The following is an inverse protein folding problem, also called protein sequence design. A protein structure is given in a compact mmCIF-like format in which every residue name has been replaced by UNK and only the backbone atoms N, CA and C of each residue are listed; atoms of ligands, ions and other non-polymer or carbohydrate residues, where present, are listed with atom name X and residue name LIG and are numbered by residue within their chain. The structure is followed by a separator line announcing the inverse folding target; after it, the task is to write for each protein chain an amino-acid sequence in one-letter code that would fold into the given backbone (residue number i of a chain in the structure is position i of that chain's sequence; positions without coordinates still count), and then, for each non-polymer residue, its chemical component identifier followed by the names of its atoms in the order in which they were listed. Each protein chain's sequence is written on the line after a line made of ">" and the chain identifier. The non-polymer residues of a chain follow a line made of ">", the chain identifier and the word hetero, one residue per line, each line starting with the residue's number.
data_IF_619409579126
#
_entry.id   IF_619409579126
#
_cell.length_a   1.000
_cell.length_b   1.000
_cell.length_c   1.000
_cell.angle_alpha   90.00
_cell.angle_beta   90.00
_cell.angle_gamma   90.00
#
_symmetry.space_group_name_H-M   'P 1'
#
loop_
_entity.id
_entity.type
_entity.pdbx_description
1 polymer ?
#
# COMPACT_ATOMS: atom_id res chain seq x y z
N UNK A 1 39.88 -4.62 11.35
CA UNK A 1 38.99 -4.42 11.91
C UNK A 1 38.05 -5.45 12.12
N UNK A 2 36.98 -5.51 13.68
CA UNK A 2 35.86 -6.24 13.88
C UNK A 2 35.18 -5.94 12.37
N UNK A 3 34.84 -7.57 11.67
CA UNK A 3 33.36 -7.76 11.08
C UNK A 3 32.15 -7.28 11.89
N UNK A 4 31.16 -6.31 11.94
CA UNK A 4 29.90 -6.19 12.55
C UNK A 4 28.88 -6.46 11.33
N UNK A 5 27.70 -7.27 11.30
CA UNK A 5 27.04 -8.00 10.67
C UNK A 5 25.78 -6.57 10.92
N UNK A 6 25.32 -6.22 12.26
CA UNK A 6 24.69 -5.24 12.53
C UNK A 6 25.31 -4.28 13.44
N UNK A 7 24.75 -2.63 13.17
CA UNK A 7 25.17 -1.96 13.82
C UNK A 7 24.57 -1.37 14.78
N UNK A 8 24.72 -0.55 15.54
CA UNK A 8 24.30 0.06 16.81
C UNK A 8 22.92 0.24 16.69
N UNK A 9 22.12 0.65 17.45
CA UNK A 9 20.49 0.83 17.69
C UNK A 9 20.81 2.52 17.34
N UNK A 10 19.92 3.18 17.17
CA UNK A 10 19.95 4.74 16.26
C UNK A 10 19.61 5.68 18.10
N UNK A 11 18.72 4.72 18.93
CA UNK A 11 18.70 5.41 20.20
C UNK A 11 18.23 4.79 21.38
N UNK A 12 18.85 4.87 22.41
CA UNK A 12 18.56 4.01 23.50
C UNK A 12 16.36 4.11 24.06
N UNK A 13 16.22 4.71 23.85
CA UNK A 13 14.72 4.57 23.35
C UNK A 13 14.17 3.26 22.94
N UNK A 14 14.97 3.20 21.31
CA UNK A 14 14.56 2.08 20.47
C UNK A 14 14.73 0.95 20.97
N UNK A 15 16.53 0.84 21.68
CA UNK A 15 16.32 -0.38 22.43
C UNK A 15 15.71 -0.99 23.18
N UNK A 16 15.33 0.06 24.32
CA UNK A 16 14.22 -0.42 25.31
C UNK A 16 12.78 -0.64 24.39
N UNK A 17 12.25 -0.25 23.66
CA UNK A 17 11.30 -1.02 22.69
C UNK A 17 11.85 -2.21 22.11
N UNK A 18 12.76 -2.07 21.49
CA UNK A 18 13.41 -3.92 20.86
C UNK A 18 13.24 -5.50 22.25
N UNK A 19 13.67 -4.33 23.44
CA UNK A 19 13.67 -5.45 24.44
C UNK A 19 12.34 -5.86 25.10
N UNK A 20 11.71 -4.71 25.37
CA UNK A 20 10.42 -5.05 25.80
C UNK A 20 9.22 -6.28 24.89
N UNK A 21 9.65 -5.61 23.68
CA UNK A 21 8.59 -6.62 22.50
C UNK A 21 9.24 -7.97 22.36
N UNK A 22 10.48 -8.37 22.88
CA UNK A 22 11.26 -9.31 22.87
C UNK A 22 10.87 -10.14 23.58
N UNK A 23 10.76 -9.78 25.27
CA UNK A 23 10.62 -10.21 26.74
C UNK A 23 9.13 -10.67 26.20
N UNK A 24 8.39 -9.98 26.23
CA UNK A 24 6.51 -9.93 25.78
C UNK A 24 6.48 -11.16 25.39
N UNK A 25 6.76 -11.02 23.71
CA UNK A 25 6.78 -11.88 23.29
C UNK A 25 7.54 -13.64 23.56
N UNK A 26 8.72 -13.66 23.88
CA UNK A 26 8.85 -15.14 25.45
C UNK A 26 8.14 -15.47 25.63
N UNK A 27 7.14 -14.31 27.18
CA UNK A 27 5.81 -14.05 27.71
C UNK A 27 4.95 -14.74 26.91
N UNK A 28 4.62 -14.51 26.24
CA UNK A 28 3.46 -15.13 25.06
C UNK A 28 4.04 -16.23 24.40
N UNK A 29 4.82 -16.74 25.04
CA UNK A 29 4.94 -18.36 24.60
C UNK A 29 6.36 -18.21 23.27
N UNK A 30 6.83 -17.45 22.46
CA UNK A 30 7.35 -17.15 21.66
C UNK A 30 8.96 -18.06 22.48
N UNK A 31 9.37 -18.77 21.30
CA UNK A 31 11.10 -19.62 22.01
C UNK A 31 12.40 -18.75 21.16
N UNK A 32 12.96 -18.14 21.73
CA UNK A 32 14.41 -17.95 21.32
C UNK A 32 14.70 -18.77 20.99
N UNK A 33 15.36 -18.29 19.37
CA UNK A 33 16.35 -19.53 18.62
C UNK A 33 17.60 -19.26 18.63
N UNK A 34 18.12 -17.60 18.95
CA UNK A 34 18.97 -17.00 18.40
C UNK A 34 19.11 -15.83 19.22
N UNK A 35 20.36 -15.17 19.77
CA UNK A 35 20.00 -13.65 20.58
C UNK A 35 19.30 -13.14 21.60
N UNK A 36 18.22 -12.39 21.72
CA UNK A 36 17.25 -12.00 22.76
C UNK A 36 17.53 -11.33 23.33
N UNK A 37 18.84 -10.78 23.55
CA UNK A 37 19.50 -10.11 24.71
C UNK A 37 20.14 -8.70 24.24
N UNK A 38 20.18 -7.62 24.75
CA UNK A 38 21.36 -6.41 24.88
C UNK A 38 22.86 -6.85 25.05
N UNK A 39 23.77 -6.19 23.91
CA UNK A 39 24.94 -5.92 23.92
C UNK A 39 25.62 -5.21 24.25
N UNK A 40 26.40 -5.36 25.70
CA UNK A 40 27.00 -4.22 26.56
C UNK A 40 28.06 -4.26 25.58
N UNK A 41 28.58 -2.56 25.26
CA UNK A 41 29.39 -2.21 24.48
C UNK A 41 29.65 -0.53 25.41
N UNK A 42 30.72 -0.53 25.24
CA UNK A 42 31.30 1.30 25.48
C UNK A 42 31.05 2.15 23.88
N UNK A 43 31.10 1.22 22.89
CA UNK A 43 30.29 1.87 21.25
C UNK A 43 29.42 2.07 20.85
N UNK A 44 28.43 2.20 21.95
CA UNK A 44 27.04 2.40 21.80
C UNK A 44 25.82 1.26 21.88
N UNK A 45 25.14 1.34 21.50
CA UNK A 45 23.81 0.47 22.64
C UNK A 45 23.76 -0.38 21.08
N UNK A 46 23.70 -1.52 21.23
CA UNK A 46 23.26 -3.29 20.55
C UNK A 46 22.47 -4.29 20.87
N UNK A 47 21.84 -4.41 20.08
CA UNK A 47 21.08 -6.15 20.11
C UNK A 47 21.53 -6.80 19.29
N UNK A 48 21.69 -8.17 19.99
CA UNK A 48 22.02 -9.08 19.32
C UNK A 48 21.13 -9.62 18.01
N UNK A 49 21.64 -9.87 17.32
CA UNK A 49 20.69 -10.27 15.64
C UNK A 49 19.63 -11.51 16.17
N UNK A 50 18.22 -11.45 16.63
CA UNK A 50 17.28 -12.62 17.42
C UNK A 50 16.51 -13.22 16.10
N UNK A 51 16.47 -14.67 16.51
CA UNK A 51 15.75 -15.05 15.82
C UNK A 51 14.21 -15.90 16.78
N UNK A 52 13.13 -15.26 16.93
CA UNK A 52 11.83 -16.02 17.27
C UNK A 52 11.00 -16.81 16.83
N UNK A 53 11.16 -18.17 17.11
CA UNK A 53 10.50 -19.00 16.64
C UNK A 53 8.81 -19.20 17.58
N UNK A 54 8.03 -19.88 16.68
CA UNK A 54 6.45 -20.21 17.99
C UNK A 54 5.72 -19.00 17.70
N UNK A 55 5.68 -18.17 17.27
CA UNK A 55 5.40 -16.71 16.98
C UNK A 55 3.87 -17.15 16.33
N UNK A 56 3.13 -16.45 16.96
CA UNK A 56 1.62 -16.34 16.44
C UNK A 56 0.89 -14.90 16.18
N UNK A 57 0.05 -14.64 15.45
CA UNK A 57 -0.22 -13.51 14.93
C UNK A 57 -1.13 -12.28 16.22
N UNK A 58 -1.04 -13.66 17.42
CA UNK A 58 -1.82 -12.64 18.41
C UNK A 58 -0.81 -11.64 18.83
N UNK A 59 0.53 -11.85 19.23
CA UNK A 59 1.45 -11.73 20.01
C UNK A 59 1.50 -10.15 19.78
N UNK A 60 2.05 -9.50 20.63
CA UNK A 60 2.19 -8.00 20.71
C UNK A 60 3.51 -7.87 19.66
N UNK A 61 4.53 -8.32 19.35
CA UNK A 61 5.67 -8.39 18.56
C UNK A 61 5.08 -8.28 16.64
N UNK A 62 4.00 -8.82 16.62
CA UNK A 62 3.29 -8.99 15.45
C UNK A 62 2.75 -7.93 14.62
N UNK A 63 2.13 -7.10 15.70
CA UNK A 63 1.34 -6.09 15.91
C UNK A 63 1.99 -4.62 15.80
N UNK A 64 3.13 -4.48 16.51
CA UNK A 64 3.51 -3.31 17.30
C UNK A 64 5.30 -3.23 16.09
N UNK A 65 5.65 -2.08 15.63
CA UNK A 65 7.29 -2.12 14.79
C UNK A 65 7.66 -2.33 15.33
N UNK A 66 9.02 -3.39 15.63
CA UNK A 66 10.34 -3.56 15.83
C UNK A 66 11.29 -2.30 15.86
N UNK A 67 11.62 -2.09 14.56
CA UNK A 67 12.94 -1.65 13.99
C UNK A 67 13.97 -1.99 14.70
N UNK A 68 13.93 -3.34 14.96
CA UNK A 68 15.69 -3.78 15.32
C UNK A 68 15.55 -5.27 14.52
N UNK A 69 17.03 -5.67 15.44
CA UNK A 69 17.44 -6.92 14.39
C UNK A 69 16.70 -8.30 14.68
N UNK A 70 15.40 -8.52 14.49
CA UNK A 70 14.57 -9.43 15.28
C UNK A 70 13.66 -9.90 13.98
N UNK A 71 14.05 -11.02 13.74
CA UNK A 71 13.16 -12.15 12.76
C UNK A 71 12.35 -13.06 13.49
N UNK A 72 11.01 -12.80 13.05
CA UNK A 72 10.19 -13.41 13.09
C UNK A 72 9.38 -14.87 12.86
N UNK A 73 9.43 -15.80 13.45
CA UNK A 73 8.87 -16.96 12.43
C UNK A 73 8.01 -17.17 13.19
N UNK A 74 6.61 -17.67 12.47
CA UNK A 74 4.83 -17.91 12.15
C UNK A 74 4.96 -18.84 11.36
N UNK A 75 4.44 -20.14 12.28
CA UNK A 75 3.76 -21.42 11.54
C UNK A 75 2.72 -20.98 10.56
N UNK A 76 2.29 -21.46 9.15
CA UNK A 76 1.24 -21.80 8.58
C UNK A 76 0.87 -22.86 8.06
N UNK A 77 -0.27 -23.29 7.79
CA UNK A 77 -1.17 -24.26 7.44
C UNK A 77 -0.64 -24.73 6.08
N UNK A 78 -1.34 -23.09 5.38
CA UNK A 78 -1.05 -23.50 3.77
C UNK A 78 -1.28 -22.27 3.00
N UNK A 79 -1.22 -21.88 2.31
CA UNK A 79 -0.96 -20.44 1.36
C UNK A 79 -2.32 -19.82 1.62
N UNK A 80 -3.47 -20.47 1.67
CA UNK A 80 -4.63 -18.70 2.82
C UNK A 80 -3.96 -18.97 3.24
N UNK A 81 -3.93 -19.16 4.77
CA UNK A 81 -3.19 -19.04 5.71
C UNK A 81 -2.14 -18.02 6.10
N UNK A 82 -1.23 -18.65 5.40
CA UNK A 82 0.34 -17.31 4.96
C UNK A 82 -0.46 -16.05 4.56
N UNK A 83 -1.38 -16.14 3.59
CA UNK A 83 -1.95 -14.80 2.97
C UNK A 83 -2.73 -14.01 4.16
N UNK A 84 -3.13 -14.16 5.14
CA UNK A 84 -3.93 -14.17 5.97
C UNK A 84 -3.08 -13.68 6.94
N UNK A 85 -2.21 -14.06 7.43
CA UNK A 85 -1.08 -13.78 8.40
C UNK A 85 -0.63 -12.14 8.04
N UNK A 86 0.46 -12.63 6.61
CA UNK A 86 1.16 -11.34 6.30
C UNK A 86 0.12 -10.29 5.97
N UNK A 87 -1.31 -10.27 5.37
CA UNK A 87 -2.13 -9.24 5.25
C UNK A 87 -2.89 -8.94 6.99
N UNK A 88 -2.79 -9.18 7.78
CA UNK A 88 -3.19 -9.05 9.11
C UNK A 88 -2.58 -7.98 10.14
N UNK A 89 -1.04 -7.27 9.50
CA UNK A 89 -0.70 -6.18 10.03
C UNK A 89 -1.34 -5.55 9.61
N UNK A 90 -0.92 -4.27 10.47
CA UNK A 90 -1.14 -2.70 10.13
C UNK A 90 -0.25 -2.14 9.05
N UNK A 91 0.83 -2.59 9.02
CA UNK A 91 1.65 -2.56 8.07
C UNK A 91 1.33 -3.20 6.50
N UNK A 92 2.31 -2.13 5.49
CA UNK A 92 2.35 -2.56 4.43
C UNK A 92 3.21 -2.13 3.48
N UNK A 93 4.44 -2.09 3.51
CA UNK A 93 5.40 -1.24 2.94
C UNK A 93 6.14 -2.30 1.81
N UNK A 94 6.82 -3.27 2.23
CA UNK A 94 7.12 -4.19 1.51
C UNK A 94 7.21 -5.94 2.05
N UNK A 95 7.27 -6.48 0.87
CA UNK A 95 7.10 -8.57 0.90
C UNK A 95 8.00 -9.04 0.05
N UNK A 96 8.17 -10.53 0.49
CA UNK A 96 8.98 -11.33 -0.25
C UNK A 96 7.97 -12.29 -0.09
N UNK A 97 7.95 -13.24 -1.20
CA UNK A 97 7.72 -14.48 -1.65
C UNK A 97 8.60 -15.51 -2.08
N UNK A 98 9.63 -16.38 -1.07
CA UNK A 98 10.19 -17.22 -2.10
C UNK A 98 9.68 -18.49 -2.63
N UNK A 99 9.92 -19.20 -3.51
CA UNK A 99 9.11 -20.35 -3.67
C UNK A 99 9.94 -20.80 -5.40
N UNK A 100 10.46 -22.27 -5.10
CA UNK A 100 10.93 -22.58 -6.58
C UNK A 100 9.52 -22.70 -7.72
N UNK A 101 8.36 -22.78 -7.09
CA UNK A 101 7.13 -22.55 -8.16
C UNK A 101 7.03 -20.83 -8.34
N UNK A 102 7.49 -20.34 -9.81
CA UNK A 102 7.22 -18.74 -10.07
C UNK A 102 6.14 -18.63 -10.05
N UNK A 103 4.81 -19.52 -11.02
CA UNK A 103 3.52 -19.12 -11.30
C UNK A 103 2.87 -19.47 -9.48
N UNK A 104 2.92 -20.42 -8.83
CA UNK A 104 2.78 -20.06 -7.15
C UNK A 104 3.26 -18.64 -6.64
N UNK A 105 4.28 -18.57 -6.67
CA UNK A 105 4.90 -17.14 -5.57
C UNK A 105 4.33 -15.79 -6.38
N UNK A 106 3.68 -15.69 -7.43
CA UNK A 106 2.95 -14.23 -8.70
C UNK A 106 1.59 -14.47 -7.64
N UNK A 107 0.56 -15.60 -7.61
CA UNK A 107 -0.39 -15.68 -7.20
C UNK A 107 -0.65 -15.62 -5.54
N UNK A 108 0.48 -15.61 -5.02
CA UNK A 108 1.01 -15.41 -3.35
C UNK A 108 1.13 -13.86 -3.45
N UNK A 109 2.04 -13.27 -4.67
CA UNK A 109 2.21 -12.09 -4.34
C UNK A 109 1.20 -10.90 -4.72
N UNK A 110 0.42 -11.41 -5.45
CA UNK A 110 -0.95 -10.84 -6.39
C UNK A 110 -1.83 -10.49 -5.01
N UNK A 111 -1.63 -11.48 -3.84
CA UNK A 111 -2.73 -11.42 -3.09
C UNK A 111 -2.03 -10.58 -1.55
N UNK A 112 -1.02 -10.46 -1.65
CA UNK A 112 -0.30 -9.35 -0.41
C UNK A 112 -0.55 -7.92 -0.54
N UNK A 113 -0.72 -8.01 0.36
CA UNK A 113 -1.54 -6.07 0.77
C UNK A 113 -0.19 -5.97 1.34
N UNK A 114 0.70 -5.41 0.16
CA UNK A 114 1.91 -4.28 0.71
C UNK A 114 2.35 -3.76 -0.78
N UNK A 115 3.06 -2.02 -0.51
CA UNK A 115 3.26 -1.73 -1.52
C UNK A 115 3.99 -2.00 -2.65
N UNK A 116 4.93 -2.51 -2.21
CA UNK A 116 6.07 -3.58 -3.20
C UNK A 116 6.12 -5.03 -2.88
N UNK A 117 6.31 -6.27 -3.89
CA UNK A 117 6.49 -7.45 -3.79
C UNK A 117 7.80 -8.21 -4.13
N UNK A 118 8.28 -8.87 -3.60
CA UNK A 118 9.55 -9.01 -4.45
C UNK A 118 9.47 -10.50 -4.34
N UNK A 119 9.97 -11.41 -5.68
CA UNK A 119 10.05 -12.70 -5.89
C UNK A 119 11.59 -13.47 -5.72
N UNK A 120 11.11 -14.33 -4.86
CA UNK A 120 12.31 -14.99 -4.66
C UNK A 120 13.87 -13.96 -4.57
N UNK A 121 13.82 -12.89 -3.73
CA UNK A 121 14.20 -11.83 -3.28
C UNK A 121 13.93 -11.19 -2.30
N UNK A 122 15.17 -10.34 -1.42
CA UNK A 122 14.70 -10.04 -0.33
C UNK A 122 14.78 -8.09 -0.22
N UNK A 123 14.60 -7.92 -1.61
CA UNK A 123 14.05 -6.40 -1.55
C UNK A 123 15.17 -5.25 -1.87
N UNK A 124 16.54 -6.38 -1.82
CA UNK A 124 17.84 -5.08 -1.49
C UNK A 124 17.85 -4.75 -3.62
N UNK A 125 17.74 -5.73 -3.97
CA UNK A 125 17.74 -5.40 -6.00
C UNK A 125 16.76 -4.65 -6.28
N UNK A 126 15.30 -4.80 -5.70
CA UNK A 126 14.07 -3.86 -5.99
C UNK A 126 14.41 -2.82 -5.91
N UNK A 127 14.97 -2.56 -4.35
CA UNK A 127 15.63 -0.90 -3.99
C UNK A 127 16.39 -0.58 -5.22
N UNK A 128 16.93 -1.11 -5.70
CA UNK A 128 17.85 -0.69 -6.81
C UNK A 128 16.75 -0.36 -8.74
N UNK A 129 16.12 -0.64 -8.40
CA UNK A 129 15.35 -0.70 -9.38
C UNK A 129 14.39 0.55 -9.73
N UNK A 130 15.26 1.50 -10.03
CA UNK A 130 14.76 2.84 -10.30
C UNK A 130 13.13 3.05 -10.92
N UNK A 131 13.50 2.35 -12.18
CA UNK A 131 12.24 2.47 -12.61
C UNK A 131 10.80 1.63 -12.13
N UNK A 132 10.90 1.19 -11.20
CA UNK A 132 9.44 0.21 -10.19
C UNK A 132 9.31 1.52 -9.09
N UNK A 133 8.21 1.65 -9.10
CA UNK A 133 7.51 2.66 -7.85
C UNK A 133 7.60 2.13 -6.59
N UNK A 134 8.11 2.52 -5.97
CA UNK A 134 8.58 2.24 -4.37
C UNK A 134 7.49 3.22 -3.26
N UNK A 135 6.83 2.26 -2.07
CA UNK A 135 6.04 3.09 -1.28
C UNK A 135 4.97 2.03 -0.29
N UNK A 136 4.88 2.50 0.41
CA UNK A 136 3.64 1.84 1.33
C UNK A 136 2.46 2.03 1.37
N UNK A 137 1.65 0.85 1.63
CA UNK A 137 0.42 0.82 1.97
C UNK A 137 -0.14 0.81 3.63
N UNK A 138 -1.58 0.89 3.71
CA UNK A 138 -2.02 0.56 5.70
C UNK A 138 -1.11 1.99 5.92
N UNK A 139 -0.55 1.58 7.23
CA UNK A 139 0.13 2.46 8.47
C UNK A 139 0.92 3.15 7.56
N UNK A 140 2.03 1.96 6.82
CA UNK A 140 3.28 2.46 6.34
C UNK A 140 3.27 3.48 5.23
N UNK A 141 2.22 4.58 5.35
CA UNK A 141 1.78 5.64 4.50
C UNK A 141 1.27 5.26 3.07
N UNK A 142 1.26 6.32 2.52
CA UNK A 142 1.00 6.52 1.21
C UNK A 142 2.27 7.50 0.11
N UNK A 143 1.81 7.45 -1.15
CA UNK A 143 2.50 8.48 -1.87
C UNK A 143 3.52 7.04 -2.42
N UNK A 144 4.28 7.72 -3.05
CA UNK A 144 5.33 6.96 -4.27
C UNK A 144 6.45 7.35 -4.42
N UNK A 145 7.74 6.74 -4.56
CA UNK A 145 9.30 7.46 -5.02
C UNK A 145 9.49 6.20 -6.21
N UNK A 146 10.74 7.06 -7.20
CA UNK A 146 10.88 6.24 -8.23
C UNK A 146 9.57 5.96 -8.96
N UNK A 147 10.72 5.63 -10.22
CA UNK A 147 9.24 5.65 -11.55
C UNK A 147 9.01 6.74 -12.16
N UNK A 148 8.04 6.40 -12.63
CA UNK A 148 6.82 8.16 -13.33
C UNK A 148 5.93 8.31 -12.47
N UNK A 149 5.55 7.49 -11.54
CA UNK A 149 4.61 8.32 -10.40
C UNK A 149 5.31 8.75 -9.01
N UNK A 150 6.67 8.19 -8.66
CA UNK A 150 7.70 9.16 -8.44
C UNK A 150 7.82 10.58 -8.54
N UNK A 151 8.35 10.66 -9.88
CA UNK A 151 8.39 11.84 -10.72
C UNK A 151 7.06 12.58 -10.50
N UNK A 152 5.95 12.16 -11.12
CA UNK A 152 4.46 12.87 -10.92
C UNK A 152 4.37 13.24 -9.05
N UNK A 153 4.47 12.61 -8.20
CA UNK A 153 4.70 13.29 -6.91
C UNK A 153 5.24 14.69 -6.29
N UNK A 154 6.06 14.70 -7.09
CA UNK A 154 6.53 16.12 -6.86
C UNK A 154 6.63 17.09 -7.71
N UNK A 155 5.36 17.08 -8.65
CA UNK A 155 4.78 17.91 -9.75
C UNK A 155 3.24 18.13 -9.18
N UNK A 156 2.57 19.48 -9.20
CA UNK A 156 1.21 19.56 -8.88
C UNK A 156 0.65 19.75 -10.47
N UNK A 157 -0.13 18.84 -10.11
CA UNK A 157 -1.11 18.42 -11.50
C UNK A 157 -2.11 20.14 -11.55
N UNK A 158 -2.02 20.12 -13.12
CA UNK A 158 -2.58 21.23 -13.20
C UNK A 158 -3.51 21.00 -14.32
N UNK A 159 -4.97 20.69 -14.71
CA UNK A 159 -5.91 20.82 -15.47
C UNK A 159 -6.24 21.63 -16.31
N UNK A 160 -5.77 21.87 -17.95
CA UNK A 160 -6.46 22.83 -18.97
C UNK A 160 -7.73 22.39 -19.83
N UNK A 161 -8.43 22.56 -19.65
CA UNK A 161 -9.69 22.96 -20.48
C UNK A 161 -9.31 23.51 -22.01
N UNK A 162 -9.34 23.53 -22.93
CA UNK A 162 -9.38 24.18 -24.03
C UNK A 162 -10.55 23.94 -25.42
N UNK A 163 -11.31 25.09 -25.19
CA UNK A 163 -12.71 24.68 -25.93
C UNK A 163 -12.09 25.10 -27.62
N UNK A 164 -12.16 24.57 -28.13
CA UNK A 164 -12.50 24.13 -29.72
C UNK A 164 -13.76 24.30 -30.39
N UNK A 165 -14.66 23.60 -29.83
CA UNK A 165 -15.59 23.48 -30.60
C UNK A 165 -16.68 25.26 -31.35
N UNK A 166 -16.66 24.75 -32.64
CA UNK A 166 -16.97 25.95 -32.61
C UNK A 166 -18.45 26.53 -32.63
N UNK A 167 -19.39 26.09 -31.78
CA UNK A 167 -20.50 26.08 -31.33
C UNK A 167 -20.31 26.11 -29.36
N UNK A 168 -20.13 27.49 -29.06
CA UNK A 168 -20.30 27.91 -27.38
C UNK A 168 -21.95 28.05 -27.07
N UNK A 169 -21.72 27.39 -26.23
CA UNK A 169 -23.30 26.86 -25.50
C UNK A 169 -22.87 27.85 -23.95
N UNK A 170 -23.34 28.85 -24.31
CA UNK A 170 -23.68 29.65 -22.83
C UNK A 170 -24.07 29.10 -21.75
N UNK A 171 -23.30 28.70 -20.81
CA UNK A 171 -23.53 28.26 -19.39
C UNK A 171 -23.94 28.93 -18.69
N UNK A 172 -25.34 28.46 -18.52
CA UNK A 172 -26.56 29.24 -17.74
C UNK A 172 -26.39 28.84 -16.40
N UNK A 173 -25.64 29.26 -15.66
CA UNK A 173 -25.67 28.88 -14.13
C UNK A 173 -26.85 29.60 -12.91
N UNK A 174 -27.87 30.30 -13.60
CA UNK A 174 -28.81 30.91 -12.97
C UNK A 174 -29.69 31.85 -13.47
N UNK A 175 -30.89 31.93 -13.49
CA UNK A 175 -31.86 31.12 -12.60
C UNK A 175 -31.82 29.70 -13.19
N UNK A 176 -31.89 28.64 -11.77
CA UNK A 176 -32.34 27.34 -13.44
C UNK A 176 -33.95 27.26 -13.76
N UNK A 177 -34.39 26.63 -14.31
CA UNK A 177 -35.77 25.95 -14.48
C UNK A 177 -35.83 24.54 -15.02
N UNK A 178 -37.28 24.01 -15.10
CA UNK A 178 -37.07 22.59 -14.85
C UNK A 178 -37.24 22.24 -16.54
N UNK A 179 -36.93 23.15 -17.34
CA UNK A 179 -36.37 22.98 -18.93
C UNK A 179 -34.72 22.95 -18.80
N UNK A 180 -34.32 23.45 -17.86
CA UNK A 180 -32.77 23.39 -17.38
C UNK A 180 -32.11 21.83 -17.08
N UNK A 181 -33.41 21.46 -16.02
CA UNK A 181 -32.83 20.10 -15.79
C UNK A 181 -33.05 18.70 -17.03
N UNK A 182 -34.17 19.40 -17.61
CA UNK A 182 -34.64 18.02 -18.51
C UNK A 182 -33.30 18.42 -19.76
N UNK A 183 -33.24 19.43 -19.49
CA UNK A 183 -31.97 19.71 -20.63
C UNK A 183 -30.44 19.07 -20.30
N UNK A 184 -30.18 18.74 -19.23
CA UNK A 184 -28.56 18.61 -18.57
C UNK A 184 -28.89 16.84 -18.51
N UNK A 185 -30.23 16.54 -18.26
CA UNK A 185 -30.80 15.09 -17.92
C UNK A 185 -30.70 14.32 -19.06
N UNK A 186 -31.01 15.20 -20.43
CA UNK A 186 -30.96 14.61 -21.80
C UNK A 186 -29.57 14.38 -21.93
N UNK A 187 -29.00 15.22 -22.34
CA UNK A 187 -27.89 15.07 -22.37
C UNK A 187 -26.67 13.94 -21.86
N UNK A 188 -26.58 13.72 -20.38
CA UNK A 188 -25.89 12.90 -19.44
C UNK A 188 -26.70 11.63 -19.96
N UNK A 189 -28.39 11.34 -20.54
CA UNK A 189 -28.56 9.80 -21.13
C UNK A 189 -27.96 9.80 -22.25
N UNK A 190 -27.46 11.15 -22.75
CA UNK A 190 -27.28 10.93 -24.20
C UNK A 190 -25.92 10.26 -24.10
N UNK A 191 -24.75 11.21 -23.64
CA UNK A 191 -23.40 10.82 -23.33
C UNK A 191 -23.20 9.32 -22.73
N UNK A 192 -23.47 9.45 -21.77
CA UNK A 192 -22.93 8.25 -20.55
C UNK A 192 -24.31 7.42 -20.54
N UNK A 193 -25.71 7.09 -20.85
CA UNK A 193 -26.56 5.70 -21.62
C UNK A 193 -26.18 4.65 -21.98
N UNK A 194 -26.19 4.00 -21.58
CA UNK A 194 -25.57 2.60 -22.15
C UNK A 194 -27.29 1.88 -23.08
N UNK A 195 -26.94 1.34 -24.17
CA UNK A 195 -27.45 1.36 -25.37
C UNK A 195 -28.20 2.30 -26.00
N UNK A 196 -29.15 1.95 -27.25
CA UNK A 196 -29.35 2.57 -28.35
C UNK A 196 -30.88 3.47 -27.47
N UNK A 197 -31.59 2.33 -27.03
CA UNK A 197 -32.99 2.81 -26.35
C UNK A 197 -32.83 3.93 -25.73
N UNK A 198 -31.65 3.93 -24.68
CA UNK A 198 -31.56 5.02 -23.78
C UNK A 198 -31.48 6.04 -24.00
N UNK A 199 -30.25 5.90 -25.25
CA UNK A 199 -30.05 7.37 -26.11
C UNK A 199 -31.02 8.16 -26.97
N UNK A 200 -31.62 7.11 -27.54
CA UNK A 200 -32.52 7.76 -27.64
C UNK A 200 -33.83 8.55 -27.36
N UNK A 201 -34.17 8.02 -26.33
CA UNK A 201 -34.84 8.89 -25.21
C UNK A 201 -34.54 9.56 -24.52
N UNK A 202 -33.01 10.31 -24.01
CA UNK A 202 -31.90 11.36 -24.02
C UNK A 202 -32.39 12.16 -24.92
N UNK A 203 -32.26 12.08 -26.60
CA UNK A 203 -32.18 12.66 -27.16
C UNK A 203 -33.61 13.25 -27.24
N UNK A 204 -35.21 12.60 -27.24
CA UNK A 204 -36.19 12.88 -27.02
C UNK A 204 -36.52 13.75 -25.59
N UNK A 205 -35.76 13.90 -24.74
CA UNK A 205 -36.10 14.41 -23.14
C UNK A 205 -35.13 16.13 -24.00
N UNK A 206 -34.01 15.70 -24.67
CA UNK A 206 -33.26 17.02 -25.15
C UNK A 206 -34.58 18.45 -25.96
N UNK A 207 -34.92 17.44 -27.22
CA UNK A 207 -35.56 17.87 -28.20
C UNK A 207 -37.23 18.34 -27.18
N UNK A 208 -37.56 17.61 -26.16
CA UNK A 208 -38.56 18.52 -25.54
C UNK A 208 -38.40 19.68 -24.86
N UNK A 209 -37.13 19.74 -23.94
CA UNK A 209 -36.33 20.96 -23.16
C UNK A 209 -36.31 22.17 -24.04
N UNK A 210 -35.80 21.91 -25.11
CA UNK A 210 -35.93 22.93 -26.13
C UNK A 210 -37.05 23.78 -26.87
N UNK A 211 -38.50 23.45 -26.61
CA UNK A 211 -39.57 23.31 -26.69
C UNK A 211 -40.13 24.21 -25.66
N UNK A 212 -39.85 23.96 -24.37
CA UNK A 212 -40.40 24.87 -23.15
C UNK A 212 -39.72 25.89 -23.02
N UNK A 213 -38.71 26.28 -22.99
CA UNK A 213 -37.86 27.52 -23.12
C UNK A 213 -37.81 28.30 -24.30
#
# INVERSE_FOLDING_TARGET
>A
GETVDVGAMVTPMQLEIVERLVARAVEQGARVVVGGRRVLSERGDFFAPTVLADVTPEMDIMREETFGPVMLLCRVRDEHDAVQVANGTEFGLSSSVFSRNHAKARRIAERLQAGMCAINEFGGMTYMAQDLTFGGIKASGFGRMNGRDGLRACCNTKAVLDDRFPLHFANKLFPIGDADFDRIKGAVTVMYGRGLRRKLRGVSELVRSLRKG
#
